data_IF_132605617867
#
_entry.id   IF_132605617867
#
_cell.length_a   1.000
_cell.length_b   1.000
_cell.length_c   1.000
_cell.angle_alpha   90.00
_cell.angle_beta   90.00
_cell.angle_gamma   90.00
#
_symmetry.space_group_name_H-M   'P 1'
#
loop_
_entity.id
_entity.type
_entity.pdbx_description
1 polymer ?
#
# COMPACT_ATOMS: atom_id res chain seq x y z
N UNK A 1 -33.89 -54.63 17.33
CA UNK A 1 -33.89 -54.67 16.19
C UNK A 1 -32.28 -54.00 16.04
N UNK A 2 -31.63 -54.89 16.03
CA UNK A 2 -30.55 -55.64 15.32
C UNK A 2 -30.17 -54.14 14.42
N UNK A 3 -28.93 -53.93 15.01
CA UNK A 3 -27.39 -54.12 14.46
C UNK A 3 -26.91 -54.17 12.92
N UNK A 4 -25.93 -53.34 12.80
CA UNK A 4 -25.14 -53.55 12.07
C UNK A 4 -23.82 -52.34 12.15
N UNK A 5 -22.79 -53.08 13.32
CA UNK A 5 -21.41 -52.20 13.32
C UNK A 5 -20.85 -52.65 11.61
N UNK A 6 -20.52 -52.02 11.08
CA UNK A 6 -19.54 -52.10 9.97
C UNK A 6 -17.96 -51.62 10.37
N UNK A 7 -17.54 -52.88 10.51
CA UNK A 7 -15.53 -53.54 10.62
C UNK A 7 -15.02 -52.97 9.51
N UNK A 8 -14.32 -51.87 9.45
CA UNK A 8 -13.39 -51.61 8.82
C UNK A 8 -11.98 -52.06 8.61
N UNK A 9 -11.30 -52.65 8.00
CA UNK A 9 -10.10 -53.47 7.84
C UNK A 9 -9.26 -52.46 8.44
N UNK A 10 -8.16 -53.03 9.25
CA UNK A 10 -7.08 -52.37 9.37
C UNK A 10 -5.83 -52.62 7.91
N UNK A 11 -5.54 -51.60 7.32
CA UNK A 11 -4.51 -51.63 6.15
C UNK A 11 -3.46 -51.15 6.51
N UNK A 12 -2.20 -52.38 7.32
CA UNK A 12 -0.66 -51.71 7.60
C UNK A 12 -0.31 -51.71 6.20
N UNK A 13 -0.12 -50.15 5.67
CA UNK A 13 1.11 -49.86 4.58
C UNK A 13 2.01 -48.92 5.65
N UNK A 14 2.91 -48.84 6.00
CA UNK A 14 4.22 -49.73 5.26
C UNK A 14 5.37 -48.45 4.47
N UNK A 15 6.05 -48.07 5.05
CA UNK A 15 7.15 -47.25 4.96
C UNK A 15 7.27 -45.51 3.98
N UNK A 16 7.34 -44.84 5.23
CA UNK A 16 8.72 -44.16 4.77
C UNK A 16 8.91 -43.52 3.63
N UNK A 17 8.59 -42.11 3.38
CA UNK A 17 8.92 -41.26 2.75
C UNK A 17 8.47 -39.93 2.74
N UNK A 18 8.89 -39.41 3.87
CA UNK A 18 8.78 -38.35 4.15
C UNK A 18 9.82 -36.91 3.18
N UNK A 19 9.43 -37.34 2.16
CA UNK A 19 9.63 -36.15 1.49
C UNK A 19 9.59 -34.93 2.04
N UNK A 20 10.57 -34.29 2.60
CA UNK A 20 10.86 -32.68 3.23
C UNK A 20 9.92 -31.61 2.66
N UNK A 21 8.98 -31.75 2.47
CA UNK A 21 8.25 -30.51 2.11
C UNK A 21 8.70 -29.59 3.08
N UNK A 22 9.63 -28.38 2.22
CA UNK A 22 9.70 -27.36 3.03
C UNK A 22 8.40 -26.86 3.79
N UNK A 23 8.49 -27.02 5.52
CA UNK A 23 6.76 -25.91 5.50
C UNK A 23 6.98 -24.99 4.81
N UNK A 24 5.27 -24.54 4.71
CA UNK A 24 5.41 -22.79 3.50
C UNK A 24 5.55 -21.97 4.56
N UNK A 25 6.57 -21.21 3.82
CA UNK A 25 6.85 -19.58 4.39
C UNK A 25 5.79 -19.11 4.78
N UNK A 26 5.51 -18.19 6.19
CA UNK A 26 4.50 -17.69 6.39
C UNK A 26 4.29 -16.16 5.80
N UNK A 27 2.88 -15.90 5.41
CA UNK A 27 2.44 -14.93 4.45
C UNK A 27 2.41 -13.64 5.20
N UNK A 28 3.41 -12.61 5.07
CA UNK A 28 3.08 -11.41 5.47
C UNK A 28 2.28 -10.49 4.37
N UNK A 29 1.07 -10.11 4.69
CA UNK A 29 0.39 -8.92 4.14
C UNK A 29 1.05 -7.81 4.59
N UNK A 30 1.09 -6.94 3.27
CA UNK A 30 1.64 -5.39 3.71
C UNK A 30 0.55 -4.74 2.85
N UNK A 31 -0.30 -3.49 3.42
CA UNK A 31 -0.94 -2.59 3.31
C UNK A 31 -0.04 -1.45 2.51
N UNK A 32 0.26 -0.99 1.49
CA UNK A 32 0.97 -0.15 0.87
C UNK A 32 0.42 1.35 0.17
N UNK A 33 0.99 2.45 0.86
CA UNK A 33 0.44 3.77 -0.28
C UNK A 33 1.06 3.24 -1.77
N UNK A 34 0.34 3.78 -3.02
CA UNK A 34 0.28 3.26 -4.71
C UNK A 34 1.80 4.25 -4.90
N UNK A 35 2.19 5.02 -4.23
CA UNK A 35 3.31 5.54 -4.66
C UNK A 35 4.75 5.01 -4.33
N UNK A 36 4.25 4.19 -3.52
CA UNK A 36 5.70 3.03 -2.86
C UNK A 36 5.91 1.77 -3.66
N UNK A 37 5.13 1.08 -4.67
CA UNK A 37 4.76 0.22 -5.17
C UNK A 37 6.00 -0.32 -5.84
N UNK A 38 6.36 0.55 -6.85
CA UNK A 38 7.43 0.23 -7.17
C UNK A 38 9.00 -0.30 -6.74
N UNK A 39 9.17 0.65 -5.31
CA UNK A 39 10.11 0.79 -4.55
C UNK A 39 9.79 -1.31 -3.84
N UNK A 40 9.08 -1.17 -3.73
CA UNK A 40 8.47 -1.90 -2.35
C UNK A 40 8.82 -3.58 -3.30
N UNK A 41 8.67 -3.28 -4.45
CA UNK A 41 8.41 -4.87 -5.25
C UNK A 41 9.81 -4.83 -5.55
N UNK A 42 10.95 -3.79 -5.45
CA UNK A 42 12.07 -4.09 -6.37
C UNK A 42 13.02 -4.33 -4.39
N UNK A 43 12.60 -4.22 -3.41
CA UNK A 43 12.84 -4.74 -2.22
C UNK A 43 12.28 -5.73 -1.87
N UNK A 44 11.40 -6.36 -2.59
CA UNK A 44 10.52 -7.68 -2.03
C UNK A 44 11.57 -8.81 -2.05
N UNK A 45 12.32 -9.30 -3.24
CA UNK A 45 13.63 -10.42 -2.50
C UNK A 45 13.94 -10.23 -1.66
N UNK A 46 14.71 -8.60 -0.89
CA UNK A 46 15.22 -9.45 0.02
C UNK A 46 14.54 -8.96 1.39
N UNK A 47 13.59 -8.46 1.51
CA UNK A 47 12.61 -8.61 2.42
C UNK A 47 11.99 -9.96 3.01
N UNK A 48 11.79 -10.56 1.66
CA UNK A 48 11.49 -12.10 1.85
C UNK A 48 12.65 -13.32 2.53
N UNK A 49 14.27 -12.56 1.74
CA UNK A 49 15.11 -13.43 2.62
C UNK A 49 15.56 -13.13 3.94
N UNK A 50 15.09 -11.96 4.16
CA UNK A 50 15.63 -11.34 5.58
C UNK A 50 14.34 -11.72 6.60
N UNK A 51 13.49 -11.57 6.37
CA UNK A 51 11.88 -11.99 6.87
C UNK A 51 12.14 -13.89 7.08
N UNK A 52 12.38 -14.12 5.85
CA UNK A 52 11.94 -15.77 5.73
C UNK A 52 10.22 -15.84 5.59
N UNK A 53 9.99 -14.71 5.39
CA UNK A 53 8.22 -14.38 5.02
C UNK A 53 8.03 -14.40 3.72
N UNK A 54 6.56 -14.70 3.21
CA UNK A 54 6.33 -14.09 1.87
C UNK A 54 5.49 -12.83 2.34
N UNK A 55 6.22 -12.02 1.05
CA UNK A 55 5.29 -10.66 1.09
C UNK A 55 4.30 -10.77 0.29
N UNK A 56 3.03 -10.36 0.52
CA UNK A 56 1.97 -10.36 0.18
C UNK A 56 1.35 -8.72 -0.03
N UNK A 57 1.60 -8.33 -1.06
CA UNK A 57 0.79 -6.68 -1.12
C UNK A 57 -0.23 -6.21 -1.21
N UNK A 58 -0.81 -5.58 -0.99
CA UNK A 58 -1.94 -4.60 -1.08
C UNK A 58 -1.68 -2.76 -1.79
N UNK A 59 -1.68 -2.72 -2.71
CA UNK A 59 -1.69 -1.39 -2.55
C UNK A 59 -2.87 -0.43 -3.52
N UNK A 60 -2.27 0.65 -2.47
CA UNK A 60 -3.61 1.47 -2.56
C UNK A 60 -3.95 3.28 -2.25
N UNK A 61 -4.80 3.89 -2.51
CA UNK A 61 -4.57 5.18 -1.37
C UNK A 61 -4.64 5.06 -0.01
N UNK A 62 -3.40 5.51 0.90
CA UNK A 62 -3.56 5.16 2.01
C UNK A 62 -4.99 5.55 2.99
N UNK A 63 -5.70 6.19 2.58
CA UNK A 63 -7.24 6.55 3.23
C UNK A 63 -8.20 4.84 2.42
N UNK A 64 -7.69 4.83 1.60
CA UNK A 64 -9.06 3.51 1.60
C UNK A 64 -8.10 2.16 2.12
N UNK A 65 -6.77 1.76 2.22
CA UNK A 65 -6.76 1.34 2.93
C UNK A 65 -6.29 1.20 4.06
N UNK A 66 -6.19 2.29 5.00
CA UNK A 66 -6.30 2.72 6.39
C UNK A 66 -7.92 2.37 7.37
N UNK A 67 -8.53 2.01 6.00
CA UNK A 67 -10.56 2.07 5.98
C UNK A 67 -10.40 0.65 6.38
N UNK A 68 -9.71 -0.22 5.38
CA UNK A 68 -9.60 -1.84 5.20
C UNK A 68 -9.31 -2.16 6.17
N UNK A 69 -8.09 -1.62 6.84
CA UNK A 69 -7.42 -2.17 7.78
C UNK A 69 -8.23 -1.71 8.86
N UNK A 70 -9.15 -1.10 9.54
CA UNK A 70 -9.82 -0.43 10.68
C UNK A 70 -11.17 -1.29 10.46
N UNK A 71 -11.62 -1.68 9.24
CA UNK A 71 -12.97 -2.47 9.52
C UNK A 71 -12.52 -4.09 9.44
N UNK A 72 -11.36 -4.84 8.78
CA UNK A 72 -11.01 -6.23 8.51
C UNK A 72 -10.10 -6.42 9.56
N UNK A 73 -9.52 -5.64 10.45
CA UNK A 73 -8.33 -5.84 11.40
C UNK A 73 -7.50 -6.87 10.39
N UNK A 74 -6.83 -6.22 9.05
CA UNK A 74 -5.77 -6.87 8.20
C UNK A 74 -5.08 -5.95 7.66
N UNK A 75 -3.26 -6.40 8.20
CA UNK A 75 -2.05 -6.34 7.52
C UNK A 75 -1.18 -6.46 8.88
N UNK A 76 -0.39 -6.87 8.03
CA UNK A 76 1.39 -7.56 8.90
C UNK A 76 2.03 -6.20 9.19
N UNK A 77 1.67 -4.90 8.21
CA UNK A 77 2.57 -3.96 8.03
C UNK A 77 1.78 -2.63 6.70
N UNK A 78 1.65 -1.84 7.37
CA UNK A 78 1.32 -0.82 7.27
C UNK A 78 2.07 0.34 6.67
N UNK A 79 2.16 0.94 5.22
CA UNK A 79 2.98 2.11 4.79
C UNK A 79 2.00 3.35 4.24
N UNK A 80 1.92 4.08 5.28
CA UNK A 80 0.89 5.61 4.58
C UNK A 80 1.90 6.33 3.94
N UNK A 81 1.54 7.25 3.19
CA UNK A 81 1.85 8.24 2.52
C UNK A 81 1.50 9.92 3.34
N UNK A 82 1.29 9.38 4.86
CA UNK A 82 0.56 10.60 5.08
C UNK A 82 0.44 10.04 6.78
N UNK A 83 1.12 10.86 8.29
CA UNK A 83 0.71 10.79 8.96
C UNK A 83 -0.97 10.72 9.26
N UNK A 84 -1.93 11.39 8.80
CA UNK A 84 -3.87 11.29 9.37
C UNK A 84 -3.74 10.20 8.78
N UNK A 85 -3.77 9.17 8.00
CA UNK A 85 -3.89 7.77 7.89
C UNK A 85 -3.69 6.65 8.71
N UNK A 86 -2.38 6.74 8.98
CA UNK A 86 -1.63 6.37 9.98
C UNK A 86 -1.95 6.16 11.81
N UNK A 87 -2.35 7.59 11.83
CA UNK A 87 -2.84 7.90 12.90
C UNK A 87 -4.06 7.43 13.13
N UNK A 88 -5.07 6.84 12.32
CA UNK A 88 -6.37 6.67 12.13
C UNK A 88 -6.23 5.42 12.76
N UNK A 89 -5.74 4.51 11.98
CA UNK A 89 -5.42 3.23 12.02
C UNK A 89 -4.88 2.80 14.02
N UNK A 90 -3.90 4.01 14.03
CA UNK A 90 -3.20 3.99 15.56
C UNK A 90 -4.58 4.00 16.45
N UNK A 91 -5.68 5.04 16.24
CA UNK A 91 -6.45 5.05 16.93
C UNK A 91 -7.49 4.67 16.92
N UNK A 92 -7.47 3.87 16.41
CA UNK A 92 -8.39 2.39 16.31
C UNK A 92 -8.12 1.20 17.10
N UNK A 93 -6.07 1.69 18.04
CA UNK A 93 -5.78 -0.09 18.09
C UNK A 93 -4.89 -0.78 17.63
N UNK A 94 -4.62 -0.55 16.39
CA UNK A 94 -4.50 -1.45 15.52
C UNK A 94 -2.84 -1.35 15.36
N UNK A 95 -2.19 -0.25 16.06
CA UNK A 95 -0.67 -0.25 15.54
C UNK A 95 -0.17 -0.66 17.13
N UNK A 96 0.78 -1.78 17.00
CA UNK A 96 1.69 -2.30 17.52
C UNK A 96 2.61 -1.03 18.53
N UNK A 97 2.71 -0.34 19.76
CA UNK A 97 3.11 0.29 20.37
C UNK A 97 4.59 0.44 20.27
N UNK A 98 4.95 1.74 19.89
CA UNK A 98 6.28 1.75 19.66
C UNK A 98 7.39 1.32 18.40
N UNK A 99 6.15 0.68 17.35
CA UNK A 99 6.34 0.27 15.67
C UNK A 99 6.33 1.26 14.71
N UNK A 100 5.28 2.41 15.46
CA UNK A 100 5.13 3.50 14.10
C UNK A 100 6.40 4.52 14.39
N UNK A 101 7.18 4.47 13.35
CA UNK A 101 8.06 5.54 12.43
C UNK A 101 7.74 6.40 11.27
N UNK A 102 8.04 7.23 11.24
CA UNK A 102 8.59 8.52 10.34
C UNK A 102 9.62 8.41 8.80
N UNK A 103 9.16 6.74 8.37
CA UNK A 103 10.41 6.25 7.41
C UNK A 103 10.53 7.29 6.27
N UNK A 104 9.62 7.75 5.81
CA UNK A 104 10.28 8.34 4.55
C UNK A 104 9.47 10.09 4.38
N UNK A 105 9.92 10.62 3.69
CA UNK A 105 9.61 11.53 3.39
C UNK A 105 9.61 11.88 1.75
N UNK A 106 9.00 12.99 0.88
CA UNK A 106 8.45 13.02 0.00
C UNK A 106 8.49 14.33 -0.62
N UNK A 107 8.31 14.47 -1.86
CA UNK A 107 8.58 15.92 -1.98
C UNK A 107 6.86 16.43 -3.61
N UNK A 108 6.25 17.50 -3.09
CA UNK A 108 5.17 17.26 -4.03
C UNK A 108 5.63 17.95 -5.16
N UNK A 109 5.27 17.57 -6.27
CA UNK A 109 5.68 18.01 -7.95
C UNK A 109 4.69 18.15 -8.63
N UNK A 110 4.82 18.92 -9.62
CA UNK A 110 4.22 19.41 -10.89
C UNK A 110 5.04 18.84 -12.18
N UNK A 111 3.95 18.00 -13.00
CA UNK A 111 4.74 17.21 -14.00
C UNK A 111 3.86 17.71 -15.50
N UNK A 112 4.48 17.58 -16.31
CA UNK A 112 3.36 17.67 -17.83
C UNK A 112 4.28 16.21 -18.86
N UNK A 113 3.37 16.26 -19.99
CA UNK A 113 3.85 15.21 -20.87
C UNK A 113 4.54 15.21 -21.43
N UNK A 114 5.91 14.51 -22.17
CA UNK A 114 6.80 14.97 -23.03
C UNK A 114 6.96 14.58 -24.36
N UNK A 115 5.82 14.18 -24.52
CA UNK A 115 5.64 13.22 -25.90
C UNK A 115 4.58 13.94 -26.14
N UNK A 116 4.94 14.50 -27.34
CA UNK A 116 3.92 15.26 -28.28
C UNK A 116 3.66 16.64 -28.23
N UNK A 117 3.94 17.23 -26.99
CA UNK A 117 3.12 18.37 -26.62
C UNK A 117 4.22 19.09 -26.58
N UNK A 118 3.85 20.83 -27.06
CA UNK A 118 4.84 21.49 -26.44
C UNK A 118 4.83 21.95 -24.53
N UNK A 119 6.15 21.95 -24.19
CA UNK A 119 6.17 22.40 -22.91
C UNK A 119 5.50 23.69 -22.17
N UNK A 120 4.30 23.24 -21.26
CA UNK A 120 3.31 24.14 -21.15
C UNK A 120 4.21 25.31 -19.98
N UNK A 121 4.88 24.71 -19.18
CA UNK A 121 5.10 25.22 -17.84
C UNK A 121 6.85 25.60 -17.84
N UNK A 122 7.23 26.61 -17.22
CA UNK A 122 8.30 27.44 -17.47
C UNK A 122 9.09 27.14 -16.17
N UNK A 123 10.61 27.11 -16.40
CA UNK A 123 11.49 26.55 -15.12
C UNK A 123 12.22 27.97 -14.47
N UNK A 124 12.18 28.81 -13.23
CA UNK A 124 11.64 27.88 -12.29
C UNK A 124 10.11 28.03 -12.41
N UNK A 125 9.16 26.95 -12.17
CA UNK A 125 7.92 26.83 -12.01
C UNK A 125 7.08 28.32 -10.74
N UNK A 126 6.00 28.36 -11.68
CA UNK A 126 5.09 29.45 -10.36
C UNK A 126 3.70 28.99 -10.35
N UNK A 127 3.12 29.28 -9.44
CA UNK A 127 1.70 28.71 -9.12
C UNK A 127 0.60 29.43 -10.24
N UNK A 128 0.79 30.37 -10.66
CA UNK A 128 0.01 31.50 -11.31
C UNK A 128 0.18 30.55 -12.97
N UNK A 129 1.27 29.72 -13.19
CA UNK A 129 1.26 29.06 -14.82
C UNK A 129 -0.19 27.69 -14.68
N UNK A 130 -0.74 27.26 -13.50
CA UNK A 130 -2.06 26.16 -13.48
C UNK A 130 -3.22 27.26 -13.89
N UNK A 131 -3.23 28.66 -13.88
CA UNK A 131 -4.43 29.10 -14.11
C UNK A 131 -4.31 30.16 -15.85
N UNK A 132 -3.05 29.24 -16.11
CA UNK A 132 -3.14 29.67 -17.48
C UNK A 132 -4.19 28.94 -18.44
N UNK A 133 -4.61 29.90 -19.47
CA UNK A 133 -5.93 29.53 -20.30
C UNK A 133 -5.41 28.39 -21.09
N UNK A 134 -4.19 28.26 -21.23
CA UNK A 134 -3.69 26.93 -22.37
C UNK A 134 -3.56 26.17 -21.72
N UNK A 135 -3.45 25.69 -20.34
CA UNK A 135 -4.04 24.32 -19.41
C UNK A 135 -5.89 24.05 -19.58
N UNK A 136 -5.75 23.26 -20.33
CA UNK A 136 -7.00 22.70 -20.21
C UNK A 136 -7.28 21.44 -19.54
N UNK A 137 -6.68 20.81 -18.90
CA UNK A 137 -6.82 19.69 -17.78
C UNK A 137 -5.36 19.75 -16.49
N UNK A 138 -6.07 19.88 -15.06
CA UNK A 138 -4.94 19.40 -14.22
C UNK A 138 -5.69 18.19 -13.75
N UNK A 139 -4.63 17.17 -13.51
CA UNK A 139 -5.16 16.17 -12.93
C UNK A 139 -4.56 15.72 -11.68
N UNK A 140 -5.42 16.01 -10.59
CA UNK A 140 -5.29 15.75 -9.63
C UNK A 140 -6.02 14.35 -8.62
N UNK A 141 -5.02 13.54 -7.76
CA UNK A 141 -5.74 12.75 -6.90
C UNK A 141 -6.70 13.22 -5.76
N UNK A 142 -7.77 12.16 -5.85
CA UNK A 142 -9.06 12.93 -4.80
C UNK A 142 -8.55 12.66 -3.34
N UNK A 143 -8.70 14.36 -3.08
CA UNK A 143 -7.96 15.11 -1.76
C UNK A 143 -8.80 14.48 -0.51
N UNK A 144 -10.19 13.92 -0.45
CA UNK A 144 -10.41 13.56 0.52
C UNK A 144 -9.72 11.89 0.91
N UNK A 145 -9.46 11.30 -0.13
CA UNK A 145 -9.12 9.51 0.54
C UNK A 145 -7.19 9.33 0.07
N UNK A 146 -6.85 10.64 -1.02
CA UNK A 146 -5.62 10.07 -1.25
C UNK A 146 -4.31 11.13 -0.42
N UNK A 147 -3.79 10.63 -0.27
CA UNK A 147 -2.70 11.87 0.62
C UNK A 147 -2.26 12.51 -0.40
N UNK A 148 -1.24 12.21 -2.06
CA UNK A 148 -1.07 13.21 -2.93
C UNK A 148 -1.77 14.55 -2.91
N UNK A 149 -3.00 14.26 -3.25
CA UNK A 149 -4.59 14.59 -3.39
C UNK A 149 -4.65 15.91 -2.35
N UNK A 150 -4.19 15.49 -1.16
CA UNK A 150 -4.51 16.35 0.04
C UNK A 150 -3.53 17.38 -0.21
N UNK A 151 -2.77 16.97 -0.47
CA UNK A 151 -1.14 17.97 -0.26
C UNK A 151 -0.96 18.52 -1.53
N UNK A 152 -1.26 18.49 -2.97
CA UNK A 152 -2.18 19.04 -4.09
C UNK A 152 -2.70 20.17 -3.44
N UNK A 153 -4.18 19.66 -3.18
CA UNK A 153 -4.86 20.76 -2.38
C UNK A 153 -4.71 21.67 -1.62
N UNK A 154 -3.52 21.27 -0.72
CA UNK A 154 -3.31 22.29 0.68
C UNK A 154 -2.40 23.53 -0.27
N UNK A 155 -1.43 22.75 -1.05
CA UNK A 155 -0.52 23.63 -1.95
C UNK A 155 -1.55 24.85 -2.90
N UNK A 156 -2.55 24.49 -3.48
CA UNK A 156 -2.90 24.92 -4.45
C UNK A 156 -3.51 26.53 -3.79
N UNK A 157 -4.81 25.89 -2.78
CA UNK A 157 -5.48 26.39 -1.73
C UNK A 157 -4.06 27.54 -1.39
N UNK A 158 -3.27 27.45 -0.78
CA UNK A 158 -2.02 28.47 -0.14
C UNK A 158 -1.54 29.60 -1.13
N UNK A 159 -1.51 28.39 -2.46
CA UNK A 159 -0.81 29.55 -3.60
C UNK A 159 -2.13 30.33 -3.98
N UNK A 160 -3.10 30.19 -3.87
CA UNK A 160 -4.78 31.12 -4.11
C UNK A 160 -4.81 30.17 -5.78
N UNK A 161 -4.91 29.27 -6.26
CA UNK A 161 -4.77 28.64 -7.68
C UNK A 161 -5.51 27.47 -7.46
N UNK A 162 -6.99 27.24 -6.64
CA UNK A 162 -7.29 25.94 -6.45
C UNK A 162 -8.70 26.55 -7.24
#
# INVERSE_FOLDING_TARGET
MQWSRRLVLLGLAGCSGETGAAAPRPELVVFAAASLRDALLELAPAGEESSGARLVFNFGSSGDLARQIVAANQAALFFSADEREMERVERAGLVVPGTRVALLSNQLVVIEPTDGEPTLFKTPFEPAQLVDERLELLSLAQPESVPAGRYARAWLERRGVW
#
